data_IF_539950095054
#
_entry.id   IF_539950095054
#
_cell.length_a   1.000
_cell.length_b   1.000
_cell.length_c   1.000
_cell.angle_alpha   90.00
_cell.angle_beta   90.00
_cell.angle_gamma   90.00
#
_symmetry.space_group_name_H-M   'P 1'
#
loop_
_entity.id
_entity.type
_entity.pdbx_description
1 polymer ?
#
# COMPACT_ATOMS: atom_id res chain seq x y z
N UNK A 1 48.86 -17.17 -25.56
CA UNK A 1 48.07 -16.95 -24.84
C UNK A 1 48.23 -15.71 -23.59
N UNK A 2 48.18 -14.70 -23.80
CA UNK A 2 48.55 -13.64 -22.31
C UNK A 2 47.29 -13.84 -21.70
N UNK A 3 47.54 -14.46 -20.43
CA UNK A 3 46.83 -14.56 -19.30
C UNK A 3 46.18 -13.31 -18.46
N UNK A 4 44.29 -12.89 -19.11
CA UNK A 4 44.13 -12.25 -18.41
C UNK A 4 43.95 -11.33 -17.21
N UNK A 5 45.15 -12.46 -16.14
CA UNK A 5 45.43 -11.85 -14.92
C UNK A 5 46.48 -11.19 -14.55
N UNK A 6 47.86 -11.27 -15.63
CA UNK A 6 48.29 -10.59 -15.84
C UNK A 6 48.18 -8.64 -16.50
N UNK A 7 46.80 -8.71 -17.74
CA UNK A 7 46.84 -7.63 -17.71
C UNK A 7 45.79 -7.06 -17.06
N UNK A 8 44.91 -7.36 -16.04
CA UNK A 8 44.37 -6.83 -15.06
C UNK A 8 45.58 -6.35 -14.01
N UNK A 9 46.74 -7.16 -13.53
CA UNK A 9 47.60 -6.54 -12.45
C UNK A 9 48.49 -5.58 -13.00
N UNK A 10 48.88 -5.23 -14.42
CA UNK A 10 49.45 -4.14 -15.18
C UNK A 10 48.23 -2.80 -15.21
N UNK A 11 47.50 -2.96 -15.49
CA UNK A 11 46.51 -2.22 -15.56
C UNK A 11 46.28 -1.38 -13.52
N UNK A 12 46.44 -2.11 -12.90
CA UNK A 12 46.40 -1.88 -11.47
C UNK A 12 47.44 -1.12 -10.53
N UNK A 13 48.83 -1.88 -11.33
CA UNK A 13 50.04 -1.01 -10.92
C UNK A 13 50.26 0.12 -11.82
N UNK A 14 49.65 0.20 -12.62
CA UNK A 14 49.75 1.64 -13.41
C UNK A 14 48.85 2.89 -13.38
N UNK A 15 48.02 2.17 -12.41
CA UNK A 15 46.61 2.91 -11.61
C UNK A 15 47.39 3.01 -10.39
N UNK A 16 48.10 2.84 -9.43
CA UNK A 16 48.73 2.47 -8.67
C UNK A 16 50.15 3.62 -8.29
N UNK A 17 50.64 3.50 -9.58
CA UNK A 17 51.48 4.55 -9.81
C UNK A 17 51.47 6.09 -10.07
N UNK A 18 50.29 6.31 -11.02
CA UNK A 18 49.38 7.69 -11.41
C UNK A 18 48.66 7.98 -10.20
N UNK A 19 48.62 7.56 -8.87
CA UNK A 19 48.24 8.01 -7.53
C UNK A 19 49.45 8.40 -6.61
N UNK A 20 50.61 7.37 -6.94
CA UNK A 20 51.66 7.68 -6.30
C UNK A 20 52.22 9.15 -6.84
N UNK A 21 52.52 9.36 -8.39
CA UNK A 21 52.63 10.27 -9.11
C UNK A 21 51.76 11.80 -8.50
N UNK A 22 50.65 11.60 -8.41
CA UNK A 22 49.10 12.65 -7.99
C UNK A 22 50.00 13.49 -6.71
N UNK A 23 50.03 11.95 -6.00
CA UNK A 23 50.19 12.38 -4.23
C UNK A 23 52.16 12.86 -4.06
N UNK A 24 53.05 12.96 -5.01
CA UNK A 24 54.57 13.54 -5.35
C UNK A 24 53.97 15.03 -5.94
N UNK A 25 53.13 14.87 -6.71
CA UNK A 25 52.94 16.46 -7.46
C UNK A 25 52.29 17.30 -6.40
N UNK A 26 51.37 16.61 -5.44
CA UNK A 26 50.60 17.48 -4.05
C UNK A 26 51.65 17.79 -3.25
N UNK A 27 52.72 17.12 -2.84
CA UNK A 27 53.57 17.16 -1.56
C UNK A 27 54.68 18.23 -2.19
N UNK A 28 54.89 18.28 -3.73
CA UNK A 28 55.88 19.09 -4.24
C UNK A 28 55.20 20.50 -5.02
N UNK A 29 53.90 20.68 -4.38
CA UNK A 29 53.67 21.93 -4.38
C UNK A 29 53.89 22.75 -3.03
N UNK A 30 54.41 23.53 -3.17
CA UNK A 30 54.49 24.67 -1.84
C UNK A 30 54.07 24.80 -1.05
N UNK A 31 53.94 24.27 -0.05
CA UNK A 31 53.11 24.33 1.46
C UNK A 31 52.63 25.97 1.47
N UNK A 32 52.02 26.75 0.85
CA UNK A 32 51.46 27.91 1.38
C UNK A 32 49.82 27.61 2.18
N UNK A 33 49.32 28.42 2.71
CA UNK A 33 48.18 28.18 4.02
C UNK A 33 47.63 27.59 2.81
N UNK A 34 46.85 26.42 2.92
CA UNK A 34 45.53 26.33 2.14
C UNK A 34 44.32 26.85 2.80
N UNK A 35 44.38 28.22 2.05
CA UNK A 35 42.27 28.58 2.35
C UNK A 35 41.96 27.41 1.76
N UNK A 36 41.21 27.02 2.88
CA UNK A 36 40.11 25.59 2.21
C UNK A 36 39.42 26.79 1.05
N UNK A 37 39.24 26.51 -0.19
CA UNK A 37 39.00 26.89 -1.01
C UNK A 37 37.55 26.22 -1.00
N UNK A 38 36.42 26.15 -0.36
CA UNK A 38 35.21 25.58 0.30
C UNK A 38 34.65 25.57 -1.34
N UNK A 39 34.65 24.63 -1.93
CA UNK A 39 34.49 24.07 -3.21
C UNK A 39 32.90 23.71 -2.96
N UNK A 40 31.92 24.38 -2.88
CA UNK A 40 30.38 24.81 -2.97
C UNK A 40 29.92 23.50 -3.87
N UNK A 41 29.68 22.32 -3.42
CA UNK A 41 29.62 21.01 -3.79
C UNK A 41 27.86 21.42 -4.19
N UNK A 42 27.41 22.12 -3.77
CA UNK A 42 25.45 22.52 -4.50
C UNK A 42 25.35 23.92 -4.51
N UNK A 43 26.25 24.33 -4.27
CA UNK A 43 25.70 26.02 -4.47
C UNK A 43 26.51 26.72 -5.84
N UNK A 44 25.91 27.48 -6.80
CA UNK A 44 26.29 28.17 -7.83
C UNK A 44 26.65 29.30 -7.31
N UNK A 45 28.01 30.17 -7.56
CA UNK A 45 28.24 31.89 -6.85
C UNK A 45 27.56 32.44 -7.59
N UNK A 46 27.39 32.31 -9.07
CA UNK A 46 26.88 33.06 -9.92
C UNK A 46 25.20 33.78 -9.99
N UNK A 47 24.40 32.21 -10.08
CA UNK A 47 23.38 32.37 -9.33
C UNK A 47 22.66 32.84 -8.01
N UNK A 48 23.71 32.52 -6.99
CA UNK A 48 23.30 32.03 -5.36
C UNK A 48 22.19 31.52 -5.42
N UNK A 49 21.59 30.54 -6.07
CA UNK A 49 21.12 28.61 -5.84
C UNK A 49 21.62 27.87 -5.80
N UNK A 50 20.55 26.90 -5.55
CA UNK A 50 21.75 25.31 -5.04
C UNK A 50 21.85 24.99 -7.02
N UNK A 51 23.14 24.66 -7.33
CA UNK A 51 23.62 23.63 -8.16
C UNK A 51 22.39 22.92 -8.94
N UNK A 52 22.00 22.84 -10.10
CA UNK A 52 21.41 22.38 -11.10
C UNK A 52 22.10 21.19 -11.58
N UNK A 53 21.68 20.18 -11.75
CA UNK A 53 22.66 19.06 -11.86
C UNK A 53 22.03 19.57 -13.98
N UNK A 54 23.24 19.15 -14.59
CA UNK A 54 23.97 19.55 -15.74
C UNK A 54 23.14 18.44 -16.73
N UNK A 55 22.52 18.23 -16.66
CA UNK A 55 21.71 16.30 -17.59
C UNK A 55 20.34 16.59 -17.63
N UNK A 56 19.59 15.86 -18.89
CA UNK A 56 18.26 15.90 -18.90
C UNK A 56 17.61 15.37 -17.81
N UNK A 57 16.81 16.26 -16.78
CA UNK A 57 16.17 16.03 -15.88
C UNK A 57 15.51 14.60 -15.53
N UNK A 58 16.03 13.26 -14.84
CA UNK A 58 15.43 12.61 -14.92
C UNK A 58 13.81 12.10 -15.00
N UNK A 59 13.55 10.97 -15.42
CA UNK A 59 12.25 11.13 -15.39
C UNK A 59 11.55 10.47 -13.89
N UNK A 60 11.11 11.89 -13.08
CA UNK A 60 10.40 11.85 -12.14
C UNK A 60 9.17 11.36 -11.90
N UNK A 61 8.58 10.89 -11.03
CA UNK A 61 7.23 10.30 -11.21
C UNK A 61 6.32 11.40 -11.48
N UNK A 62 6.49 12.56 -11.48
CA UNK A 62 5.52 13.74 -11.68
C UNK A 62 5.56 13.37 -13.10
N UNK A 63 6.10 13.84 -13.72
CA UNK A 63 6.49 13.69 -15.64
C UNK A 63 5.88 12.52 -15.97
N UNK A 64 5.77 11.24 -15.54
CA UNK A 64 5.12 10.11 -15.68
C UNK A 64 3.56 10.13 -15.35
N UNK A 65 3.27 11.24 -14.33
CA UNK A 65 1.86 11.02 -14.05
C UNK A 65 1.04 12.49 -14.41
N UNK A 66 2.14 13.46 -14.75
CA UNK A 66 1.63 14.20 -15.84
C UNK A 66 0.54 13.91 -16.98
N UNK A 67 -0.88 14.69 -16.88
CA UNK A 67 -1.55 14.36 -17.76
C UNK A 67 -2.51 13.39 -18.06
N UNK A 68 -2.16 12.51 -16.80
CA UNK A 68 -3.09 11.26 -16.54
C UNK A 68 -4.11 11.28 -16.20
N UNK A 69 -4.77 11.88 -15.34
CA UNK A 69 -5.57 12.31 -14.37
C UNK A 69 -6.44 13.05 -15.80
N UNK A 70 -5.77 14.05 -16.93
CA UNK A 70 -6.73 14.52 -17.86
C UNK A 70 -6.78 13.67 -18.59
N UNK A 71 -6.69 12.61 -19.11
CA UNK A 71 -6.61 11.28 -20.13
C UNK A 71 -7.59 10.54 -18.98
N UNK A 72 -7.80 10.31 -17.98
CA UNK A 72 -8.63 9.78 -16.85
C UNK A 72 -10.47 10.48 -16.91
N UNK A 73 -10.06 11.72 -17.04
CA UNK A 73 -11.46 12.76 -17.01
C UNK A 73 -11.96 12.55 -18.75
N UNK A 74 -10.70 12.90 -20.00
CA UNK A 74 -11.51 12.86 -20.98
C UNK A 74 -12.29 11.30 -21.19
N UNK A 75 -11.63 10.12 -21.16
CA UNK A 75 -11.92 9.08 -21.05
C UNK A 75 -13.98 8.99 -20.19
N UNK A 76 -13.48 9.19 -19.13
CA UNK A 76 -15.34 9.35 -18.22
C UNK A 76 -16.23 10.12 -18.83
N UNK A 77 -15.85 11.07 -19.73
CA UNK A 77 -16.48 12.21 -20.03
C UNK A 77 -16.66 11.47 -21.78
N UNK A 78 -16.21 10.78 -22.17
CA UNK A 78 -16.35 9.90 -22.90
C UNK A 78 -17.12 8.70 -22.90
N UNK A 79 -17.03 8.18 -22.04
CA UNK A 79 -17.75 7.18 -21.58
C UNK A 79 -19.36 7.57 -20.83
N UNK A 80 -19.05 8.27 -20.35
CA UNK A 80 -20.81 9.45 -20.44
C UNK A 80 -21.47 9.91 -21.50
N UNK A 81 -20.79 10.28 -22.64
CA UNK A 81 -21.22 10.28 -24.05
C UNK A 81 -21.69 9.65 -24.81
N UNK A 82 -21.03 8.51 -24.75
CA UNK A 82 -21.61 7.29 -25.54
C UNK A 82 -22.81 7.01 -24.80
N UNK A 83 -23.97 7.43 -25.65
CA UNK A 83 -25.60 6.91 -25.75
C UNK A 83 -25.77 6.13 -25.27
N UNK A 84 -26.45 5.59 -23.75
CA UNK A 84 -26.54 4.49 -23.09
C UNK A 84 -27.28 3.69 -24.01
N UNK A 85 -26.73 2.55 -24.05
CA UNK A 85 -26.91 1.71 -25.30
C UNK A 85 -28.63 0.78 -24.44
N UNK A 86 -29.22 1.21 -24.71
CA UNK A 86 -30.89 0.72 -24.42
C UNK A 86 -30.88 -0.75 -24.99
N UNK A 87 -30.56 -1.18 -25.99
CA UNK A 87 -30.02 -2.63 -26.24
C UNK A 87 -29.70 -3.77 -25.48
N UNK A 88 -28.39 -3.45 -24.96
CA UNK A 88 -27.46 -3.62 -23.95
C UNK A 88 -28.18 -3.98 -22.27
N UNK A 89 -29.08 -2.68 -21.83
CA UNK A 89 -29.69 -3.04 -20.62
C UNK A 89 -31.21 -4.05 -21.01
N UNK A 90 -30.70 -4.97 -19.83
CA UNK A 90 -31.63 -6.11 -20.10
C UNK A 90 -32.93 -5.46 -19.14
N UNK A 91 -34.49 -5.57 -19.66
CA UNK A 91 -35.51 -4.89 -18.81
C UNK A 91 -35.55 -5.68 -17.67
N UNK A 92 -35.46 -5.00 -16.67
CA UNK A 92 -35.30 -5.02 -15.15
C UNK A 92 -36.28 -5.28 -14.68
N UNK A 93 -36.34 -6.44 -13.29
CA UNK A 93 -37.57 -6.62 -12.88
C UNK A 93 -38.33 -5.46 -12.09
N UNK A 94 -39.48 -5.71 -12.25
CA UNK A 94 -40.46 -4.48 -11.59
C UNK A 94 -39.77 -4.26 -10.07
N UNK A 95 -39.75 -5.32 -9.44
CA UNK A 95 -39.66 -5.15 -7.82
C UNK A 95 -37.75 -4.72 -7.93
N UNK A 96 -36.76 -4.44 -8.75
CA UNK A 96 -35.43 -4.18 -8.44
C UNK A 96 -34.99 -2.78 -8.01
N UNK A 97 -36.12 -1.50 -8.14
CA UNK A 97 -35.45 -0.39 -7.21
C UNK A 97 -35.94 -0.89 -6.10
N UNK A 98 -37.19 -1.25 -5.62
CA UNK A 98 -37.62 -1.61 -4.31
C UNK A 98 -36.49 -2.35 -3.29
N UNK A 99 -35.87 -3.62 -4.20
CA UNK A 99 -34.69 -4.03 -3.59
C UNK A 99 -33.81 -3.12 -3.20
N UNK A 100 -33.32 -2.26 -4.14
CA UNK A 100 -32.17 -1.38 -4.39
C UNK A 100 -32.06 -0.73 -3.37
N UNK A 101 -33.54 0.07 -2.95
CA UNK A 101 -33.65 0.76 -1.84
C UNK A 101 -33.97 0.19 -0.67
N UNK A 102 -34.43 -0.98 -0.48
CA UNK A 102 -34.18 -1.58 0.57
C UNK A 102 -32.90 -2.01 1.19
N UNK A 103 -32.37 -2.76 0.06
CA UNK A 103 -30.72 -3.01 0.23
C UNK A 103 -29.88 -1.80 1.12
N UNK A 104 -30.13 -0.09 0.64
CA UNK A 104 -29.64 0.56 0.88
C UNK A 104 -30.16 0.97 2.14
N UNK A 105 -31.53 0.95 2.93
CA UNK A 105 -32.01 1.04 4.28
C UNK A 105 -31.38 0.15 4.97
N UNK A 106 -31.19 -1.50 4.45
CA UNK A 106 -30.51 -2.47 5.33
C UNK A 106 -29.36 -2.13 5.78
N UNK A 107 -28.39 -1.78 4.97
CA UNK A 107 -27.04 -1.98 5.13
C UNK A 107 -26.47 -0.99 6.41
N UNK A 108 -27.55 0.13 6.54
CA UNK A 108 -27.54 0.75 7.80
C UNK A 108 -27.81 0.26 8.92
N UNK A 109 -28.67 -0.76 8.91
CA UNK A 109 -29.42 -1.28 10.32
C UNK A 109 -27.94 -2.63 10.41
N UNK A 110 -27.99 -3.23 9.26
CA UNK A 110 -27.22 -4.30 9.17
C UNK A 110 -26.12 -3.80 10.51
N UNK A 111 -25.22 -2.77 9.44
CA UNK A 111 -23.98 -2.61 10.59
C UNK A 111 -24.37 -2.75 12.01
N UNK A 112 -25.28 -1.79 12.48
CA UNK A 112 -25.82 -1.65 13.86
C UNK A 112 -26.32 -3.16 14.74
N UNK A 113 -26.98 -3.77 13.62
CA UNK A 113 -27.47 -4.87 14.61
C UNK A 113 -26.30 -5.72 14.59
N UNK A 114 -25.19 -5.74 14.10
CA UNK A 114 -23.85 -6.68 13.82
C UNK A 114 -22.99 -5.84 14.91
N UNK A 115 -23.16 -4.87 15.04
CA UNK A 115 -22.40 -4.10 16.51
C UNK A 115 -23.35 -4.48 17.87
N UNK A 116 -24.56 -4.71 17.87
CA UNK A 116 -25.30 -4.74 18.80
C UNK A 116 -24.85 -6.59 18.96
N UNK A 117 -25.29 -7.35 18.28
CA UNK A 117 -24.49 -9.13 17.77
C UNK A 117 -23.31 -9.25 19.09
N UNK A 118 -22.19 -8.31 18.43
CA UNK A 118 -21.18 -8.05 19.09
C UNK A 118 -21.04 -7.59 20.09
N UNK A 119 -21.86 -7.10 20.66
CA UNK A 119 -21.91 -6.25 22.25
C UNK A 119 -22.48 -7.73 22.81
N UNK A 120 -23.94 -8.11 22.57
CA UNK A 120 -24.09 -9.51 23.51
C UNK A 120 -23.18 -10.51 23.56
N UNK A 121 -22.70 -10.73 22.07
CA UNK A 121 -21.59 -11.85 22.36
C UNK A 121 -20.08 -11.31 23.73
N UNK A 122 -19.90 -10.21 23.66
CA UNK A 122 -19.23 -10.07 24.99
C UNK A 122 -19.55 -9.86 25.69
N UNK A 123 -20.48 -9.02 26.32
CA UNK A 123 -21.41 -9.57 27.26
C UNK A 123 -21.32 -11.08 28.19
N UNK A 124 -22.05 -11.98 26.99
CA UNK A 124 -22.08 -13.46 27.23
C UNK A 124 -21.07 -13.64 27.42
N UNK A 125 -19.52 -13.74 26.78
CA UNK A 125 -18.38 -14.69 27.02
C UNK A 125 -17.87 -13.95 28.48
N UNK A 126 -17.69 -12.99 28.61
CA UNK A 126 -17.68 -11.77 30.33
C UNK A 126 -18.45 -12.50 31.43
N UNK A 127 -20.25 -12.67 31.02
CA UNK A 127 -20.76 -13.45 32.32
C UNK A 127 -19.84 -15.03 32.29
N UNK A 128 -19.86 -15.76 31.46
CA UNK A 128 -19.42 -17.19 31.31
C UNK A 128 -18.26 -17.23 32.03
N UNK A 129 -17.38 -16.70 31.49
CA UNK A 129 -16.00 -16.15 32.62
C UNK A 129 -16.18 -15.84 33.84
N UNK A 130 -17.31 -15.28 34.47
CA UNK A 130 -17.31 -14.96 35.49
C UNK A 130 -17.70 -16.01 36.24
N UNK A 131 -18.60 -16.56 35.77
CA UNK A 131 -19.01 -17.99 36.31
C UNK A 131 -18.33 -18.95 36.12
N UNK A 132 -17.19 -18.98 35.62
CA UNK A 132 -16.24 -20.18 35.42
C UNK A 132 -14.64 -19.28 34.63
N UNK A 133 -14.20 -19.21 36.11
CA UNK A 133 -12.72 -18.48 36.26
C UNK A 133 -11.18 -19.30 35.62
N UNK A 134 -11.45 -19.53 34.07
CA UNK A 134 -10.02 -20.32 33.96
C UNK A 134 -10.71 -21.30 32.47
N UNK A 135 -12.04 -21.52 32.32
CA UNK A 135 -11.95 -22.47 30.98
C UNK A 135 -12.29 -22.12 29.68
N UNK A 136 -10.68 -21.98 28.80
CA UNK A 136 -11.50 -21.67 27.68
C UNK A 136 -12.33 -21.93 27.00
N UNK A 137 -13.02 -20.51 26.82
CA UNK A 137 -14.11 -20.89 26.18
C UNK A 137 -14.05 -20.63 24.47
N UNK A 138 -14.21 -22.19 23.79
CA UNK A 138 -14.27 -22.59 22.63
C UNK A 138 -15.81 -22.24 21.97
N UNK A 139 -15.94 -21.04 21.43
CA UNK A 139 -16.69 -20.27 20.93
C UNK A 139 -17.68 -21.40 19.96
N UNK A 140 -17.07 -22.22 19.14
CA UNK A 140 -17.58 -22.78 18.05
C UNK A 140 -18.22 -23.69 18.40
N UNK A 141 -17.47 -24.70 19.84
CA UNK A 141 -17.72 -26.00 20.02
C UNK A 141 -19.26 -25.71 21.02
N UNK A 142 -19.51 -24.39 21.79
CA UNK A 142 -20.48 -23.89 22.77
C UNK A 142 -22.20 -23.73 21.46
N UNK A 143 -21.57 -23.00 21.05
CA UNK A 143 -22.69 -22.56 19.59
C UNK A 143 -23.25 -24.09 18.93
N UNK A 144 -22.42 -25.10 18.57
CA UNK A 144 -22.93 -26.38 18.09
C UNK A 144 -23.93 -27.09 19.06
N UNK A 145 -23.48 -26.94 20.02
CA UNK A 145 -24.06 -27.49 21.10
C UNK A 145 -25.52 -27.09 22.06
N UNK A 146 -25.65 -25.94 21.82
CA UNK A 146 -27.18 -24.67 22.04
C UNK A 146 -27.49 -25.16 20.36
N UNK A 147 -27.09 -24.91 19.30
CA UNK A 147 -28.17 -25.63 18.42
C UNK A 147 -28.49 -26.48 18.65
N UNK A 148 -27.84 -27.86 18.89
CA UNK A 148 -28.51 -28.77 18.81
C UNK A 148 -29.29 -29.51 19.89
N UNK A 149 -29.50 -28.21 21.31
CA UNK A 149 -30.40 -28.22 22.44
C UNK A 149 -31.72 -27.91 22.07
N UNK A 150 -31.57 -26.81 21.38
CA UNK A 150 -32.59 -26.34 21.04
C UNK A 150 -33.26 -27.01 19.87
N UNK A 151 -33.05 -27.96 18.77
CA UNK A 151 -33.07 -28.47 18.16
C UNK A 151 -33.57 -29.87 18.34
N UNK A 152 -33.59 -30.48 20.04
CA UNK A 152 -33.80 -31.51 20.84
C UNK A 152 -35.11 -30.55 21.48
N UNK A 153 -35.07 -29.64 21.84
CA UNK A 153 -36.06 -29.35 22.70
C UNK A 153 -37.43 -28.83 21.17
N UNK A 154 -37.18 -28.50 20.44
CA UNK A 154 -38.28 -28.13 19.25
C UNK A 154 -38.65 -29.43 18.75
N UNK A 155 -37.86 -30.15 18.68
CA UNK A 155 -38.76 -31.36 18.24
C UNK A 155 -39.39 -31.94 19.25
N UNK A 156 -38.77 -32.48 20.54
CA UNK A 156 -40.01 -32.77 21.67
C UNK A 156 -40.97 -32.06 21.79
N UNK A 157 -41.22 -30.62 21.67
CA UNK A 157 -42.54 -29.60 21.32
C UNK A 157 -42.82 -29.91 20.33
N UNK A 158 -42.81 -30.58 18.86
CA UNK A 158 -43.80 -31.09 17.87
C UNK A 158 -44.17 -32.23 18.10
N UNK A 159 -44.28 -33.14 19.09
CA UNK A 159 -44.96 -34.62 19.32
C UNK A 159 -45.84 -35.13 20.58
N UNK A 160 -46.08 -33.39 20.85
CA UNK A 160 -46.95 -33.13 21.85
C UNK A 160 -47.90 -32.29 21.42
N UNK A 161 -48.28 -31.94 20.65
CA UNK A 161 -49.25 -31.70 19.35
C UNK A 161 -49.89 -32.68 18.19
#
# INVERSE_FOLDING_TARGET
>A
METNLAVTQAERKERLIALRKRKLESEQGNGGPSHFAFKQRNFDPETRQSRKRDGPGDDTVEKAVEGLAEQIIKEDEEKRKEELDLFNIQPRRANWDLKRDMTNRMSKLERRTNEAIATIFRQRLQSMKKDNPGAEVDIVASMNAAEHERDAENAASSDDE
#
